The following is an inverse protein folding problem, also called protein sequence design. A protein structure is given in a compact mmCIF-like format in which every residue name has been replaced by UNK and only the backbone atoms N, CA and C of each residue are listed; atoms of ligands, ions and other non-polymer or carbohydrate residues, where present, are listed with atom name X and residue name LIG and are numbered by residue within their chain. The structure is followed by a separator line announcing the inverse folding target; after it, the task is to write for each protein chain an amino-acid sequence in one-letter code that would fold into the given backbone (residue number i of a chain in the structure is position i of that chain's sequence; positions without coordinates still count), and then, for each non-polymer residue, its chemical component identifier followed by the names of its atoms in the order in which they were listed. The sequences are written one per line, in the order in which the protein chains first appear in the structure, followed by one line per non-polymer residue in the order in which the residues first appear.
data_IF_646512031149
#
_entry.id   IF_646512031149
#
_cell.length_a   1.000
_cell.length_b   1.000
_cell.length_c   1.000
_cell.angle_alpha   90.00
_cell.angle_beta   90.00
_cell.angle_gamma   90.00
#
_symmetry.space_group_name_H-M   'P 1'
#
loop_
_entity.id
_entity.type
_entity.pdbx_description
1 polymer ?
#
# COMPACT_ATOMS: atom_id res chain seq x y z
N UNK A 1 1.62 6.71 -6.51
CA UNK A 1 2.14 6.00 -5.03
C UNK A 1 1.63 6.80 -4.09
N UNK A 2 1.05 6.20 -3.17
CA UNK A 2 1.04 7.23 -1.84
C UNK A 2 0.93 6.76 -0.39
N UNK A 3 1.01 7.40 0.75
CA UNK A 3 1.24 6.97 1.92
C UNK A 3 -0.10 7.13 3.06
N UNK A 4 -0.25 5.64 3.52
CA UNK A 4 -1.84 5.86 4.35
C UNK A 4 -2.62 5.95 3.72
N UNK A 5 -3.92 6.93 3.44
CA UNK A 5 -5.01 6.71 3.04
C UNK A 5 -4.86 7.10 1.79
N UNK A 6 -3.30 7.79 1.05
CA UNK A 6 -3.09 8.43 0.07
C UNK A 6 -2.66 6.79 -0.88
N UNK A 7 -2.04 5.89 -0.05
CA UNK A 7 -1.66 4.50 -0.26
C UNK A 7 -2.85 3.66 -0.19
N UNK A 8 -4.10 3.74 0.08
CA UNK A 8 -5.48 3.47 -0.12
C UNK A 8 -6.01 3.62 -1.47
N UNK A 9 -5.87 4.99 -1.75
CA UNK A 9 -6.34 5.71 -2.93
C UNK A 9 -5.48 4.96 -3.81
N UNK A 10 -4.30 5.03 -3.99
CA UNK A 10 -3.14 4.33 -5.04
C UNK A 10 -3.47 3.03 -5.41
N UNK A 11 -3.82 2.11 -4.41
CA UNK A 11 -3.64 0.50 -4.71
C UNK A 11 -5.76 0.53 -5.04
N UNK A 12 -6.37 1.03 -4.73
CA UNK A 12 -7.76 1.08 -5.24
C UNK A 12 -7.83 1.61 -6.65
N UNK A 13 -6.85 2.60 -6.97
CA UNK A 13 -6.97 3.48 -8.54
C UNK A 13 -6.04 2.51 -9.31
N UNK A 14 -5.06 1.47 -9.11
CA UNK A 14 -4.10 0.63 -9.87
C UNK A 14 -5.02 -0.62 -10.29
N UNK A 15 -6.13 -1.20 -8.77
CA UNK A 15 -7.18 -2.36 -9.20
C UNK A 15 -8.05 -1.79 -10.05
N UNK A 16 -8.86 -1.03 -10.06
CA UNK A 16 -9.93 -0.59 -11.13
C UNK A 16 -9.14 -0.14 -12.44
N UNK A 17 -7.68 0.48 -12.95
CA UNK A 17 -7.42 1.42 -13.97
C UNK A 17 -6.05 0.29 -14.60
N UNK A 18 -6.04 -0.76 -13.90
CA UNK A 18 -5.20 -1.89 -14.47
C UNK A 18 -3.77 -1.36 -15.24
N UNK A 19 -3.21 -0.43 -13.95
CA UNK A 19 -1.99 -0.22 -14.04
C UNK A 19 -0.89 -0.88 -14.03
N UNK A 20 -0.33 -0.55 -14.87
CA UNK A 20 1.57 -1.41 -14.27
C UNK A 20 2.01 -1.30 -12.80
N UNK A 21 1.95 -0.39 -12.13
CA UNK A 21 2.66 -0.11 -10.91
C UNK A 21 1.98 0.57 -9.59
N UNK A 22 1.82 -0.39 -8.67
CA UNK A 22 1.73 0.51 -7.49
C UNK A 22 2.43 0.74 -6.59
N UNK A 23 3.06 1.89 -5.94
CA UNK A 23 4.14 1.59 -4.59
C UNK A 23 3.34 2.36 -3.86
N UNK A 24 3.03 2.17 -2.47
CA UNK A 24 2.04 2.26 -1.36
C UNK A 24 3.04 1.80 -0.09
N UNK A 25 2.98 3.00 0.81
CA UNK A 25 3.38 2.76 1.99
C UNK A 25 2.36 2.92 3.74
N UNK A 26 3.08 2.25 4.66
CA UNK A 26 1.67 2.27 5.62
C UNK A 26 0.14 2.18 5.21
N UNK A 27 -0.25 1.54 3.97
CA UNK A 27 -1.55 2.09 3.49
C UNK A 27 -2.75 1.22 4.56
N UNK A 28 -3.88 1.96 4.64
CA UNK A 28 -4.81 1.17 5.12
C UNK A 28 -6.06 0.27 4.32
N UNK A 29 -5.68 -0.61 4.44
CA UNK A 29 -6.54 -1.44 3.31
C UNK A 29 -7.81 -2.09 3.45
N UNK A 30 -7.84 -2.31 5.18
CA UNK A 30 -9.60 -2.55 5.21
C UNK A 30 -9.58 -1.02 6.57
N UNK A 31 -10.74 -0.67 5.79
CA UNK A 31 -11.71 0.66 6.39
C UNK A 31 -12.25 0.23 7.42
N UNK A 32 -12.96 -0.80 7.81
CA UNK A 32 -14.08 -1.74 8.49
C UNK A 32 -13.98 -0.39 9.97
N UNK A 33 -15.25 -0.35 10.15
CA UNK A 33 -15.56 0.71 11.28
C UNK A 33 -14.86 2.33 10.97
N UNK A 34 -15.13 3.10 9.71
CA UNK A 34 -14.59 3.95 9.29
C UNK A 34 -16.18 4.20 8.87
N UNK A 35 -16.43 5.41 9.66
CA UNK A 35 -18.37 6.31 9.26
C UNK A 35 -17.78 6.84 7.96
N UNK A 36 -18.88 6.67 7.13
CA UNK A 36 -18.54 7.63 5.76
C UNK A 36 -17.89 6.59 4.62
N UNK A 37 -17.89 5.66 4.64
CA UNK A 37 -17.72 4.88 3.27
C UNK A 37 -19.47 5.08 2.91
N UNK A 38 -18.91 5.26 1.74
CA UNK A 38 -20.17 5.32 0.57
C UNK A 38 -20.61 4.32 -0.12
N UNK A 39 -19.63 3.36 -0.04
CA UNK A 39 -19.85 2.21 -0.89
C UNK A 39 -18.74 1.13 -0.32
N UNK A 40 -19.37 0.28 0.25
CA UNK A 40 -19.00 -0.70 1.03
C UNK A 40 -18.18 -1.91 0.22
N UNK A 41 -18.50 -1.70 -1.34
CA UNK A 41 -17.41 -2.86 -2.24
C UNK A 41 -16.28 -2.15 -1.44
N UNK A 42 -15.67 -0.74 -1.46
CA UNK A 42 -14.73 -0.41 -1.52
C UNK A 42 -13.99 -0.95 -0.07
N UNK A 43 -14.67 -0.73 1.07
CA UNK A 43 -14.43 -1.15 2.32
C UNK A 43 -13.15 -1.75 2.47
N UNK A 44 -12.83 -3.03 2.57
CA UNK A 44 -11.68 -3.40 1.99
C UNK A 44 -11.24 -4.08 0.94
N UNK A 45 -9.92 -3.53 0.35
CA UNK A 45 -9.33 -3.78 -0.94
C UNK A 45 -8.86 -5.15 -1.53
N UNK A 46 -9.30 -5.91 -0.32
CA UNK A 46 -8.37 -7.41 -0.55
C UNK A 46 -9.62 -7.80 -2.11
N UNK A 47 -11.05 -7.41 -1.96
CA UNK A 47 -12.24 -7.49 -2.92
C UNK A 47 -11.73 -7.24 -4.62
N UNK A 48 -10.49 -6.30 -4.11
CA UNK A 48 -10.54 -5.55 -5.86
C UNK A 48 -9.22 -5.29 -6.25
N UNK A 49 -8.68 -6.06 -5.57
CA UNK A 49 -7.01 -6.32 -5.98
C UNK A 49 -7.26 -6.89 -7.59
N UNK A 50 -6.64 -6.83 -8.49
CA UNK A 50 -6.32 -7.26 -9.59
C UNK A 50 -4.51 -7.98 -9.83
N UNK A 51 -4.80 -8.72 -10.92
CA UNK A 51 -3.63 -9.36 -11.04
C UNK A 51 -2.15 -9.27 -12.06
N UNK A 52 -2.91 -7.95 -12.71
CA UNK A 52 -2.02 -7.64 -13.49
C UNK A 52 -1.20 -6.30 -13.16
N UNK A 53 -1.95 -5.68 -12.11
CA UNK A 53 -1.19 -4.12 -11.56
C UNK A 53 0.03 -4.76 -10.65
N UNK A 54 1.65 -4.73 -10.71
CA UNK A 54 2.42 -5.16 -9.44
C UNK A 54 2.21 -4.07 -8.23
N UNK A 55 1.97 -4.37 -7.21
CA UNK A 55 1.36 -3.80 -5.96
C UNK A 55 3.18 -4.18 -5.05
N UNK A 56 3.48 -2.90 -4.68
CA UNK A 56 4.46 -2.31 -3.65
C UNK A 56 4.45 -2.20 -2.62
N UNK A 57 3.90 -2.82 -1.58
CA UNK A 57 3.17 -2.48 0.04
C UNK A 57 4.77 -2.31 0.67
N UNK A 58 5.05 -1.30 1.36
CA UNK A 58 5.77 -0.55 2.53
C UNK A 58 5.05 -1.10 3.62
N UNK A 59 5.38 -1.65 4.98
CA UNK A 59 4.58 -1.43 5.82
C UNK A 59 5.54 -1.71 6.98
N UNK A 60 5.12 -1.28 8.09
CA UNK A 60 5.87 -0.72 9.40
C UNK A 60 5.51 -2.18 10.31
N UNK A 61 6.71 -2.84 11.29
CA UNK A 61 6.53 -3.59 11.89
C UNK A 61 6.77 -3.02 13.29
N UNK A 62 6.91 -1.78 13.88
CA UNK A 62 7.28 -0.96 14.47
C UNK A 62 5.85 -0.81 15.62
N UNK A 63 4.96 -0.21 14.99
CA UNK A 63 3.65 -0.40 14.93
C UNK A 63 3.15 -1.41 16.05
N UNK A 64 2.45 -1.55 17.37
CA UNK A 64 2.67 -2.29 18.35
C UNK A 64 1.24 -2.88 18.27
N UNK A 65 0.45 -1.56 18.47
CA UNK A 65 -1.38 -2.23 18.65
C UNK A 65 -1.76 -2.34 17.32
N UNK A 66 -2.26 -3.52 17.59
CA UNK A 66 -2.90 -4.36 16.06
C UNK A 66 -4.33 -3.39 15.57
N UNK A 67 -4.97 -2.67 15.79
CA UNK A 67 -5.85 -1.69 15.82
C UNK A 67 -5.67 -0.75 15.23
N UNK A 68 -4.45 -0.26 15.54
CA UNK A 68 -3.62 1.14 14.60
C UNK A 68 -3.56 1.10 13.39
N UNK A 69 -4.38 2.32 12.22
CA UNK A 69 -4.07 2.34 11.14
C UNK A 69 -3.12 2.39 10.30
N UNK A 70 -1.69 1.94 10.92
CA UNK A 70 -0.79 2.01 10.25
C UNK A 70 0.36 0.41 10.34
N UNK A 71 -0.97 -0.26 11.19
CA UNK A 71 -0.22 -1.90 11.96
C UNK A 71 -0.21 -2.58 10.55
N UNK A 72 1.11 -3.32 10.35
CA UNK A 72 1.43 -4.17 9.30
C UNK A 72 0.43 -5.24 8.66
N UNK A 73 -0.83 -5.54 9.42
CA UNK A 73 -1.85 -6.18 8.99
C UNK A 73 -2.53 -5.48 8.24
N UNK A 74 -2.40 -4.57 8.09
CA UNK A 74 -3.19 -3.39 6.63
C UNK A 74 -2.81 -3.73 5.59
N UNK A 75 -1.38 -4.54 5.34
CA UNK A 75 -0.45 -4.93 4.39
C UNK A 75 -0.47 -6.21 4.23
N UNK A 76 -1.10 -6.82 5.21
CA UNK A 76 -0.97 -8.63 5.09
C UNK A 76 -2.17 -8.88 4.67
N UNK A 77 -2.95 -7.97 4.72
CA UNK A 77 -4.75 -8.25 4.32
C UNK A 77 -4.70 -8.69 2.79
N UNK A 78 -3.33 -8.11 1.61
CA UNK A 78 -3.31 -8.44 1.16
C UNK A 78 -2.59 -9.45 0.41
N UNK A 79 -2.22 -10.53 1.48
CA UNK A 79 -1.10 -11.32 1.29
C UNK A 79 -1.60 -12.40 0.43
N UNK A 80 -1.03 -13.16 -0.47
CA UNK A 80 -1.36 -14.62 -1.00
C UNK A 80 -1.98 -13.94 -2.41
N UNK A 81 -1.73 -13.12 -2.86
CA UNK A 81 -1.75 -12.57 -4.23
C UNK A 81 -0.36 -12.14 -5.08
N UNK A 82 -0.75 -13.27 -6.12
CA UNK A 82 0.95 -12.88 -6.80
C UNK A 82 1.10 -11.53 -7.39
N UNK A 83 0.49 -10.80 -7.42
CA UNK A 83 0.44 -9.37 -7.75
C UNK A 83 0.84 -8.53 -6.12
N UNK A 84 1.23 -8.92 -5.39
CA UNK A 84 1.57 -8.09 -3.75
C UNK A 84 2.69 -8.30 -3.53
N UNK A 85 3.52 -7.55 -3.63
CA UNK A 85 4.84 -7.55 -2.52
C UNK A 85 5.05 -6.40 -1.66
N UNK A 86 5.40 -7.70 -0.16
CA UNK A 86 5.30 -6.96 0.61
C UNK A 86 6.76 -6.40 1.77
N UNK A 87 6.91 -5.88 1.13
CA UNK A 87 8.31 -4.97 2.36
C UNK A 87 8.31 -4.28 3.87
N UNK A 88 8.66 -5.42 4.82
CA UNK A 88 8.39 -5.10 5.97
C UNK A 88 9.39 -4.53 6.48
N UNK A 89 9.14 -3.28 6.99
CA UNK A 89 10.80 -1.92 7.70
C UNK A 89 10.48 -1.79 9.33
N UNK A 90 11.02 -1.88 9.85
CA UNK A 90 11.04 -1.11 11.73
C UNK A 90 11.26 0.16 11.36
N UNK A 91 10.12 1.24 11.52
CA UNK A 91 9.94 2.42 11.60
C UNK A 91 10.23 3.16 10.62
N UNK A 92 9.27 3.46 9.62
CA UNK A 92 8.76 3.91 8.17
C UNK A 92 8.30 5.28 8.60
N UNK A 93 10.08 5.94 8.54
CA UNK A 93 10.17 7.57 8.49
C UNK A 93 10.04 8.08 7.09
N UNK A 94 8.91 8.67 6.16
CA UNK A 94 8.93 8.79 5.04
C UNK A 94 9.98 10.30 4.44
N UNK A 95 10.14 10.59 5.72
CA UNK A 95 11.09 11.64 5.65
C UNK A 95 12.29 11.69 5.15
N UNK A 96 13.13 10.37 6.02
CA UNK A 96 14.17 10.00 5.87
C UNK A 96 14.63 9.24 4.52
N UNK A 97 13.68 8.33 4.16
CA UNK A 97 13.38 7.37 2.88
C UNK A 97 13.30 8.58 1.43
N UNK A 98 13.08 9.62 1.62
CA UNK A 98 12.82 10.82 0.74
C UNK A 98 14.61 11.34 0.86
N UNK A 99 15.01 11.45 1.84
CA UNK A 99 16.29 12.65 1.67
C UNK A 99 17.10 11.56 1.67
N UNK A 100 17.18 9.99 2.23
CA UNK A 100 18.25 9.01 1.29
C UNK A 100 18.11 8.71 0.28
N UNK A 101 17.17 9.12 -0.68
CA UNK A 101 17.18 8.72 -2.15
C UNK A 101 16.46 7.44 -2.23
N UNK A 102 15.72 6.94 -1.05
CA UNK A 102 15.15 5.31 -1.32
C UNK A 102 14.10 5.68 -2.08
N UNK A 103 13.13 6.43 -2.05
CA UNK A 103 11.97 6.96 -2.85
C UNK A 103 12.38 6.75 -4.01
N UNK A 104 13.26 7.52 -4.63
CA UNK A 104 13.76 7.94 -5.48
C UNK A 104 13.56 6.68 -6.68
N UNK A 105 15.12 6.21 -5.71
CA UNK A 105 15.81 4.62 -6.36
C UNK A 105 14.41 3.75 -6.67
N UNK A 106 13.41 3.42 -5.95
CA UNK A 106 12.08 2.94 -6.05
C UNK A 106 11.41 3.47 -7.18
N UNK A 107 11.43 4.68 -7.68
CA UNK A 107 10.81 4.73 -9.20
C UNK A 107 11.64 4.69 -10.15
N UNK A 108 13.10 4.80 -10.19
CA UNK A 108 13.94 4.55 -11.24
C UNK A 108 14.00 3.22 -11.54
N UNK A 109 13.88 2.18 -10.45
CA UNK A 109 13.76 0.56 -11.28
C UNK A 109 12.54 0.88 -11.57
N UNK A 110 11.25 1.00 -11.66
CA UNK A 110 10.01 1.20 -12.60
C UNK A 110 9.85 2.13 -13.54
N UNK A 111 10.53 2.68 -13.95
CA UNK A 111 11.11 4.24 -14.75
C UNK A 111 11.38 3.28 -16.02
N UNK A 112 13.10 2.98 -15.21
CA UNK A 112 13.98 2.43 -16.17
C UNK A 112 13.92 0.54 -16.74
N UNK A 113 12.88 0.06 -16.08
CA UNK A 113 13.22 -0.95 -16.51
C UNK A 113 12.37 -1.37 -17.97
N UNK A 114 12.29 -0.41 -18.70
CA UNK A 114 11.87 -0.31 -20.16
C UNK A 114 13.19 0.13 -21.18
#
# INVERSE_FOLDING_TARGET
MGVSSGGYAAILFGSLCHITNVISFIPRTNLKGIRGIVDNKYENLKNIINNDTDYLLYGDLSVKDKNHNHHISQCENLEGFSSIKIVKKISLDMKKLRDDGTIKNELDKIINQV
#
